data_IF_574076512908
#
_entry.id   IF_574076512908
#
_cell.length_a   1.000
_cell.length_b   1.000
_cell.length_c   1.000
_cell.angle_alpha   90.00
_cell.angle_beta   90.00
_cell.angle_gamma   90.00
#
_symmetry.space_group_name_H-M   'P 1'
#
loop_
_entity.id
_entity.type
_entity.pdbx_description
1 polymer ?
#
# COMPACT_ATOMS: atom_id res chain seq x y z
N UNK A 1 12.07 29.18 -24.25
CA UNK A 1 10.86 27.88 -23.72
C UNK A 1 11.80 26.63 -23.98
N UNK A 2 12.52 25.93 -23.17
CA UNK A 2 12.80 24.38 -23.45
C UNK A 2 11.37 23.55 -23.84
N UNK A 3 11.34 23.58 -24.71
CA UNK A 3 10.32 21.94 -24.70
C UNK A 3 11.39 20.64 -24.64
N UNK A 4 11.21 20.04 -23.75
CA UNK A 4 11.53 18.55 -23.57
C UNK A 4 13.46 18.21 -23.29
N UNK A 5 13.71 18.60 -22.81
CA UNK A 5 15.13 18.65 -22.59
C UNK A 5 15.23 17.64 -21.55
N UNK A 6 16.25 16.50 -21.00
CA UNK A 6 16.41 15.57 -20.60
C UNK A 6 16.57 16.17 -19.19
N UNK A 7 16.21 15.23 -17.88
CA UNK A 7 16.05 16.08 -16.96
C UNK A 7 17.51 15.56 -16.19
N UNK A 8 18.13 17.23 -16.20
CA UNK A 8 20.16 16.80 -15.30
C UNK A 8 20.12 16.00 -14.58
N UNK A 9 21.10 16.03 -13.66
CA UNK A 9 21.20 15.16 -12.50
C UNK A 9 21.08 16.41 -11.25
N UNK A 10 21.39 17.52 -11.21
CA UNK A 10 20.78 18.49 -9.95
C UNK A 10 19.34 18.93 -10.00
N UNK A 11 18.98 18.72 -11.33
CA UNK A 11 17.35 18.71 -11.01
C UNK A 11 16.50 17.49 -10.49
N UNK A 12 17.12 16.62 -10.61
CA UNK A 12 16.53 15.34 -10.32
C UNK A 12 17.13 15.26 -8.63
N UNK A 13 18.45 15.51 -8.33
CA UNK A 13 18.89 15.52 -7.39
C UNK A 13 17.47 16.69 -6.00
N UNK A 14 17.67 17.93 -6.61
CA UNK A 14 16.74 18.60 -5.75
C UNK A 14 15.35 18.52 -5.34
N UNK A 15 14.50 17.19 -6.60
CA UNK A 15 13.13 16.96 -6.67
C UNK A 15 13.50 15.82 -6.03
N UNK A 16 14.12 14.94 -5.79
CA UNK A 16 14.60 14.01 -4.51
C UNK A 16 14.40 14.48 -3.07
N UNK A 17 15.46 15.32 -2.90
CA UNK A 17 15.62 16.02 -1.77
C UNK A 17 14.34 16.43 -1.07
N UNK A 18 13.87 17.94 -2.12
CA UNK A 18 12.32 17.69 -2.03
C UNK A 18 11.12 16.65 -1.42
N UNK A 19 11.17 15.60 -2.17
CA UNK A 19 10.28 14.89 -1.69
C UNK A 19 10.41 13.72 -0.64
N UNK A 20 11.64 13.90 -0.19
CA UNK A 20 12.49 12.54 0.46
C UNK A 20 12.08 13.97 1.91
N UNK A 21 12.26 15.05 1.80
CA UNK A 21 11.67 15.87 3.21
C UNK A 21 10.69 16.48 3.09
N UNK A 22 9.34 16.24 2.42
CA UNK A 22 7.83 15.67 2.39
C UNK A 22 7.40 14.58 3.13
N UNK A 23 8.04 14.07 2.61
CA UNK A 23 7.76 12.12 2.88
C UNK A 23 8.23 12.28 4.32
N UNK A 24 9.00 12.61 5.08
CA UNK A 24 9.65 12.62 6.51
C UNK A 24 8.86 13.74 7.26
N UNK A 25 8.53 14.62 6.98
CA UNK A 25 7.01 15.68 7.61
C UNK A 25 6.11 14.47 7.93
N UNK A 26 5.51 13.80 6.25
CA UNK A 26 3.97 12.99 6.01
C UNK A 26 4.53 12.07 7.21
N UNK A 27 5.38 11.50 7.60
CA UNK A 27 5.63 9.85 8.85
C UNK A 27 5.75 10.46 10.06
N UNK A 28 6.10 11.80 10.49
CA UNK A 28 6.06 12.35 11.63
C UNK A 28 4.85 13.14 11.65
N UNK A 29 3.88 13.12 11.11
CA UNK A 29 2.66 13.43 10.99
C UNK A 29 2.62 15.07 10.87
N UNK A 30 3.70 15.75 10.61
CA UNK A 30 3.56 17.21 10.53
C UNK A 30 2.67 17.66 8.97
N UNK A 31 2.61 18.56 9.01
CA UNK A 31 2.01 19.55 7.69
C UNK A 31 2.55 20.16 6.47
N UNK A 32 2.83 19.74 5.57
CA UNK A 32 3.33 20.25 4.84
C UNK A 32 1.96 20.40 3.52
N UNK A 33 2.91 21.44 2.64
CA UNK A 33 2.27 22.04 0.99
C UNK A 33 2.90 21.99 0.27
N UNK A 34 2.61 20.49 -0.51
CA UNK A 34 2.72 19.84 -1.93
C UNK A 34 2.95 21.13 -2.88
N UNK A 35 1.92 22.07 -3.13
CA UNK A 35 2.14 23.49 -4.12
C UNK A 35 3.06 24.34 -3.15
N UNK A 36 3.93 24.67 -1.97
CA UNK A 36 4.85 25.72 -2.04
C UNK A 36 5.95 24.52 -2.08
N UNK A 37 6.18 23.55 -1.97
CA UNK A 37 7.25 22.68 -2.24
C UNK A 37 7.64 22.82 -3.96
N UNK A 38 6.40 22.45 -5.18
CA UNK A 38 6.35 22.53 -6.10
C UNK A 38 7.16 24.05 -6.16
N UNK A 39 6.39 25.06 -5.82
CA UNK A 39 6.59 26.57 -6.21
C UNK A 39 8.42 26.62 -5.99
N UNK A 40 8.65 26.36 -4.98
CA UNK A 40 10.32 26.56 -4.75
C UNK A 40 11.34 25.72 -5.41
N UNK A 41 10.81 24.46 -5.69
CA UNK A 41 11.57 24.29 -6.91
C UNK A 41 11.36 24.51 -8.09
N UNK A 42 10.30 24.86 -8.43
CA UNK A 42 10.20 25.64 -10.15
C UNK A 42 11.24 27.06 -9.78
N UNK A 43 11.38 27.81 -8.97
CA UNK A 43 12.55 28.98 -8.62
C UNK A 43 13.81 28.17 -8.67
N UNK A 44 14.16 27.50 -8.22
CA UNK A 44 15.73 26.48 -8.57
C UNK A 44 15.73 26.11 -10.08
N UNK A 45 14.64 25.34 -10.75
CA UNK A 45 14.91 24.78 -11.67
C UNK A 45 14.29 25.30 -13.08
N UNK A 46 15.38 25.00 -14.11
CA UNK A 46 15.16 26.12 -15.39
C UNK A 46 14.01 25.87 -16.40
N UNK A 47 13.24 26.44 -16.12
CA UNK A 47 12.07 26.22 -17.16
C UNK A 47 11.34 24.63 -17.19
N UNK A 48 10.93 23.89 -15.74
CA UNK A 48 10.34 23.05 -15.11
C UNK A 48 9.09 23.48 -14.86
N UNK A 49 7.87 22.90 -15.54
CA UNK A 49 6.48 23.11 -14.86
C UNK A 49 6.20 22.57 -13.30
N UNK A 50 4.75 22.92 -12.46
CA UNK A 50 4.76 22.49 -11.70
C UNK A 50 4.03 20.88 -12.01
N UNK A 51 3.21 20.59 -13.15
CA UNK A 51 3.21 19.21 -13.30
C UNK A 51 4.19 18.45 -13.63
N UNK A 52 5.29 18.89 -14.49
CA UNK A 52 6.38 17.87 -14.07
C UNK A 52 6.91 17.68 -13.34
N UNK A 53 7.72 18.70 -12.70
CA UNK A 53 7.68 18.23 -10.66
C UNK A 53 6.97 16.98 -10.49
N UNK A 54 5.59 17.45 -10.11
CA UNK A 54 4.70 16.30 -9.31
C UNK A 54 4.55 14.92 -10.54
N UNK A 55 4.60 14.89 -11.56
CA UNK A 55 5.23 14.05 -12.28
C UNK A 55 6.28 13.27 -11.71
N UNK A 56 7.66 14.08 -11.75
CA UNK A 56 9.02 13.61 -11.44
C UNK A 56 9.04 13.16 -9.80
N UNK A 57 7.85 13.31 -8.97
CA UNK A 57 7.39 12.84 -7.28
C UNK A 57 6.72 11.92 -7.84
N UNK A 58 5.77 11.69 -8.69
CA UNK A 58 5.39 10.36 -8.87
C UNK A 58 6.16 8.84 -9.13
N UNK A 59 7.23 9.15 -10.11
CA UNK A 59 8.29 8.55 -10.25
C UNK A 59 9.21 7.96 -9.18
N UNK A 60 9.32 9.06 -8.36
CA UNK A 60 10.54 8.94 -7.10
C UNK A 60 9.24 8.19 -6.21
N UNK A 61 8.05 7.76 -5.84
CA UNK A 61 7.09 6.98 -5.45
C UNK A 61 7.26 5.69 -5.78
N UNK A 62 7.66 5.80 -7.11
CA UNK A 62 7.80 4.03 -7.83
C UNK A 62 9.06 3.59 -7.23
N UNK A 63 10.18 4.39 -7.06
CA UNK A 63 11.51 4.55 -6.88
C UNK A 63 11.54 3.71 -5.23
N UNK A 64 10.99 4.50 -4.58
CA UNK A 64 10.89 4.45 -2.84
C UNK A 64 10.08 2.64 -2.48
N UNK A 65 9.39 2.53 -3.37
CA UNK A 65 8.48 1.16 -3.58
C UNK A 65 9.30 -0.03 -3.68
N UNK A 66 9.93 0.13 -4.96
CA UNK A 66 11.36 -1.11 -4.89
C UNK A 66 12.17 -0.93 -4.13
N UNK A 67 12.58 0.12 -3.48
CA UNK A 67 13.25 0.20 -2.15
C UNK A 67 13.07 -0.22 -0.82
N UNK A 68 11.46 -0.35 -0.91
CA UNK A 68 10.70 -0.88 0.38
C UNK A 68 10.53 0.38 1.19
N UNK A 69 10.86 1.49 1.26
CA UNK A 69 10.24 2.31 1.88
C UNK A 69 8.54 2.78 1.28
N UNK A 70 7.62 3.81 2.50
CA UNK A 70 6.41 3.80 2.22
C UNK A 70 6.89 5.44 1.19
N UNK A 71 5.88 5.54 0.51
CA UNK A 71 5.66 6.97 -0.35
C UNK A 71 4.38 7.77 -0.08
N UNK A 72 4.64 9.10 -0.77
CA UNK A 72 3.76 10.16 -0.12
C UNK A 72 2.48 9.72 -1.03
N UNK A 73 1.15 9.46 -0.69
CA UNK A 73 -0.29 8.71 -0.85
C UNK A 73 -0.77 9.75 -1.75
N UNK A 74 -0.29 11.24 -2.01
CA UNK A 74 -0.06 12.26 -2.93
C UNK A 74 -0.08 12.06 -3.91
N UNK A 75 1.12 11.89 -4.28
CA UNK A 75 1.97 10.85 -5.39
C UNK A 75 1.98 9.53 -6.08
N UNK A 76 1.01 9.16 -6.20
CA UNK A 76 0.80 7.82 -6.96
C UNK A 76 1.59 7.50 -7.57
N UNK A 77 2.69 6.55 -7.16
CA UNK A 77 3.42 5.46 -8.11
C UNK A 77 3.44 5.65 -9.34
N UNK A 78 4.58 6.04 -10.21
CA UNK A 78 4.28 6.05 -11.58
C UNK A 78 5.56 5.44 -12.23
N UNK A 79 5.71 4.09 -12.51
CA UNK A 79 7.17 2.70 -12.88
C UNK A 79 7.83 3.81 -14.45
N UNK A 80 7.38 4.89 -15.20
CA UNK A 80 8.04 5.46 -16.30
C UNK A 80 9.58 6.72 -15.50
N UNK A 81 10.28 5.65 -15.34
CA UNK A 81 11.78 5.90 -15.18
C UNK A 81 12.97 5.66 -15.07
N UNK A 82 14.17 6.61 -15.18
CA UNK A 82 15.34 5.98 -16.23
C UNK A 82 16.05 5.59 -14.74
N UNK A 83 17.33 5.23 -15.21
CA UNK A 83 18.68 5.00 -14.27
C UNK A 83 18.95 5.94 -13.63
N UNK A 84 19.14 7.42 -13.56
CA UNK A 84 19.81 7.89 -12.98
C UNK A 84 18.99 8.49 -11.32
N UNK A 85 17.53 9.01 -12.13
CA UNK A 85 16.67 8.45 -10.88
C UNK A 85 16.33 7.65 -10.05
N UNK A 86 17.11 6.52 -10.00
CA UNK A 86 17.51 5.59 -9.05
C UNK A 86 18.60 5.58 -8.08
N UNK A 87 19.65 6.04 -8.72
CA UNK A 87 20.89 6.27 -8.29
C UNK A 87 20.66 7.64 -7.24
N UNK A 88 19.99 8.28 -7.62
CA UNK A 88 19.91 9.43 -6.83
C UNK A 88 19.53 9.63 -6.03
N UNK A 89 18.05 8.81 -6.18
CA UNK A 89 17.29 8.40 -4.59
C UNK A 89 18.05 7.31 -3.92
N UNK A 90 18.64 6.00 -4.41
CA UNK A 90 19.31 5.42 -3.51
C UNK A 90 20.28 6.25 -2.71
N UNK A 91 21.40 6.65 -3.37
CA UNK A 91 22.03 7.57 -2.96
C UNK A 91 21.50 8.93 -1.58
N UNK A 92 20.59 9.84 -1.95
CA UNK A 92 19.90 10.32 -0.85
C UNK A 92 18.89 9.39 0.17
N UNK A 93 18.39 8.63 0.22
CA UNK A 93 18.02 8.09 0.87
C UNK A 93 18.43 7.15 1.90
N UNK A 94 19.59 6.50 1.21
CA UNK A 94 20.75 5.51 2.17
C UNK A 94 21.27 6.39 3.32
N UNK A 95 21.75 8.07 3.00
CA UNK A 95 22.13 9.37 3.59
C UNK A 95 21.51 9.73 4.68
N UNK A 96 19.47 9.80 4.36
CA UNK A 96 19.17 9.90 5.24
C UNK A 96 18.16 9.36 6.41
N UNK A 97 19.24 9.88 7.24
CA UNK A 97 18.78 9.71 8.67
C UNK A 97 17.79 9.73 9.18
N UNK A 98 17.04 11.15 9.42
CA UNK A 98 15.68 12.16 9.77
C UNK A 98 14.88 10.63 8.77
N UNK A 99 14.70 10.36 7.65
CA UNK A 99 13.83 9.68 7.15
C UNK A 99 13.73 8.18 7.74
N UNK A 100 14.73 7.94 7.43
CA UNK A 100 14.98 6.60 8.28
C UNK A 100 14.52 6.11 9.41
N UNK A 101 14.62 7.45 10.42
CA UNK A 101 14.26 7.18 11.79
C UNK A 101 12.70 7.33 11.72
N UNK A 102 11.99 8.22 10.73
CA UNK A 102 10.33 8.46 10.51
C UNK A 102 9.92 7.52 9.97
N UNK A 103 10.62 6.94 9.21
CA UNK A 103 9.95 5.75 8.35
C UNK A 103 9.78 4.35 9.33
N UNK A 104 11.33 4.23 10.24
CA UNK A 104 10.91 3.24 11.10
C UNK A 104 10.05 3.68 12.22
N UNK A 105 9.78 4.89 13.03
CA UNK A 105 8.82 4.94 14.12
C UNK A 105 7.24 4.64 13.13
N UNK A 106 7.28 5.25 11.86
CA UNK A 106 5.83 4.97 11.40
C UNK A 106 5.09 3.45 10.91
N UNK A 107 5.95 2.71 10.55
CA UNK A 107 5.90 0.76 10.35
C UNK A 107 5.49 0.35 12.09
N UNK A 108 6.53 0.54 12.71
CA UNK A 108 6.63 0.35 13.99
C UNK A 108 5.30 0.67 15.29
N UNK A 109 4.98 1.47 14.89
CA UNK A 109 3.80 2.35 15.40
C UNK A 109 2.19 1.11 15.82
N UNK A 110 1.83 1.12 17.14
CA UNK A 110 0.62 0.10 17.00
C UNK A 110 -0.55 0.79 16.22
N UNK A 111 -1.38 0.10 15.94
CA UNK A 111 -2.96 0.63 15.44
C UNK A 111 -3.47 -0.35 16.52
N UNK A 112 -4.98 0.89 17.04
CA UNK A 112 -5.72 0.57 17.67
C UNK A 112 -7.69 0.23 16.64
N UNK A 113 -8.36 -0.44 17.60
CA UNK A 113 -9.47 -0.46 16.88
C UNK A 113 -10.33 1.05 16.53
N UNK A 114 -10.56 1.26 15.38
CA UNK A 114 -11.33 2.54 14.82
C UNK A 114 -12.70 1.72 14.78
N UNK A 115 -13.77 2.61 16.21
CA UNK A 115 -15.08 2.34 15.95
C UNK A 115 -15.91 3.32 14.64
N UNK A 116 -16.36 2.10 13.43
CA UNK A 116 -16.62 3.16 12.43
C UNK A 116 -18.30 3.64 13.16
N UNK A 117 -18.38 5.13 12.34
CA UNK A 117 -19.61 5.93 12.72
C UNK A 117 -20.76 5.26 11.20
N UNK A 118 -21.75 5.64 11.27
CA UNK A 118 -22.45 5.03 10.10
C UNK A 118 -22.42 5.77 9.13
N UNK A 119 -21.87 7.33 9.25
CA UNK A 119 -21.42 8.35 8.30
C UNK A 119 -20.11 7.85 7.44
N UNK A 120 -19.57 7.42 8.35
CA UNK A 120 -17.86 6.81 7.87
C UNK A 120 -18.14 5.38 6.97
N UNK A 121 -19.15 4.82 7.65
CA UNK A 121 -19.04 3.30 7.10
C UNK A 121 -19.00 3.42 5.49
N UNK A 122 -20.10 4.77 4.77
CA UNK A 122 -20.57 4.81 3.61
C UNK A 122 -19.38 5.35 3.05
N UNK A 123 -18.60 5.81 3.61
CA UNK A 123 -17.75 6.57 3.03
C UNK A 123 -16.15 5.48 2.95
N UNK A 124 -16.05 4.73 3.72
CA UNK A 124 -14.97 3.94 3.68
C UNK A 124 -14.98 3.21 2.68
N UNK A 125 -15.71 2.74 2.07
CA UNK A 125 -15.86 1.75 1.11
C UNK A 125 -15.70 2.97 -0.60
N UNK A 126 -14.48 2.48 -1.18
CA UNK A 126 -14.23 3.30 -2.29
C UNK A 126 -14.36 1.90 -3.20
N UNK A 127 -14.21 2.51 -4.77
CA UNK A 127 -14.11 1.43 -6.19
C UNK A 127 -12.63 1.27 -6.12
N UNK A 128 -12.25 0.29 -6.21
CA UNK A 128 -11.05 -0.23 -6.60
C UNK A 128 -10.23 0.38 -7.79
N UNK A 129 -8.79 0.72 -7.72
CA UNK A 129 -8.25 1.12 -8.70
C UNK A 129 -8.25 0.60 -9.63
N UNK A 130 -8.10 1.46 -11.22
CA UNK A 130 -8.45 0.61 -12.18
C UNK A 130 -6.49 -0.07 -12.65
N UNK A 131 -7.02 -1.55 -12.93
CA UNK A 131 -5.78 -2.38 -13.39
C UNK A 131 -3.99 -1.55 -13.95
N UNK A 132 -4.73 -0.59 -14.89
CA UNK A 132 -3.82 -0.54 -15.97
C UNK A 132 -3.13 0.53 -15.50
N UNK A 133 -2.99 1.13 -14.10
CA UNK A 133 -2.18 2.25 -13.11
C UNK A 133 -0.71 1.80 -13.03
N UNK A 134 -0.70 0.18 -13.10
CA UNK A 134 0.88 -0.39 -12.96
C UNK A 134 1.54 -0.94 -14.12
N UNK A 135 1.75 -0.06 -14.94
CA UNK A 135 2.75 -0.22 -16.09
C UNK A 135 3.88 -1.16 -15.47
N UNK A 136 4.41 -2.24 -16.06
CA UNK A 136 6.02 -3.40 -15.51
C UNK A 136 6.64 -2.31 -14.70
N UNK A 137 6.67 -2.13 -13.58
CA UNK A 137 8.35 -1.96 -13.22
C UNK A 137 8.99 -3.01 -13.99
N UNK A 138 9.68 -2.89 -14.93
CA UNK A 138 10.46 -4.16 -15.87
C UNK A 138 10.59 -4.62 -14.66
N UNK A 139 10.52 -6.37 -14.54
CA UNK A 139 10.41 -7.55 -13.81
C UNK A 139 12.44 -7.68 -13.70
N UNK A 140 12.73 -7.16 -13.00
CA UNK A 140 14.44 -7.18 -12.52
C UNK A 140 14.21 -8.33 -11.67
N UNK A 141 14.05 -9.70 -12.61
CA UNK A 141 14.78 -10.94 -12.28
C UNK A 141 16.40 -11.20 -11.54
N UNK A 142 16.94 -9.80 -12.08
CA UNK A 142 18.11 -9.89 -11.71
C UNK A 142 18.28 -9.44 -10.06
N UNK A 143 18.45 -9.90 -9.45
CA UNK A 143 18.84 -9.34 -7.53
C UNK A 143 18.92 -8.18 -7.65
N UNK A 144 18.41 -7.12 -7.63
CA UNK A 144 18.91 -6.00 -7.10
C UNK A 144 19.61 -5.67 -5.23
N UNK A 145 21.14 -5.44 -5.48
CA UNK A 145 21.28 -5.39 -4.40
C UNK A 145 21.92 -4.09 -4.20
N UNK A 146 20.96 -3.15 -2.88
CA UNK A 146 20.86 -1.80 -2.98
C UNK A 146 21.24 -1.65 -1.59
N UNK A 147 22.55 -0.88 -1.16
CA UNK A 147 22.68 -0.62 0.22
C UNK A 147 21.49 0.34 0.82
N UNK A 148 20.70 1.22 -0.16
CA UNK A 148 19.33 1.82 0.26
C UNK A 148 17.57 1.03 0.96
N UNK A 149 18.47 -0.29 0.18
CA UNK A 149 16.91 -1.03 0.33
C UNK A 149 16.48 -1.09 1.80
N UNK A 150 15.76 -1.16 2.16
CA UNK A 150 14.81 -1.32 3.71
C UNK A 150 13.58 -2.42 3.52
N UNK A 151 13.47 -2.70 4.68
CA UNK A 151 12.20 -3.95 4.63
C UNK A 151 10.66 -3.19 5.66
N UNK A 152 10.76 -1.83 5.60
CA UNK A 152 9.63 -1.29 6.48
C UNK A 152 8.31 -1.94 5.75
N UNK A 153 7.85 -2.00 4.39
CA UNK A 153 6.80 -2.42 3.95
C UNK A 153 6.45 -3.65 4.78
N UNK A 154 7.66 -5.03 4.50
CA UNK A 154 7.13 -6.02 5.07
C UNK A 154 7.44 -6.09 6.86
N UNK A 155 7.77 -5.03 7.34
CA UNK A 155 8.08 -4.79 8.80
C UNK A 155 6.07 -4.13 9.15
N UNK A 156 5.76 -3.37 8.34
CA UNK A 156 4.27 -3.29 8.38
C UNK A 156 3.56 -4.17 8.20
N UNK A 157 3.37 -4.81 7.44
CA UNK A 157 2.94 -6.01 6.92
C UNK A 157 2.73 -7.34 8.23
N UNK A 158 4.18 -7.50 8.57
CA UNK A 158 3.98 -8.07 9.82
C UNK A 158 3.48 -7.65 11.21
N UNK A 159 3.38 -6.39 11.65
CA UNK A 159 2.53 -5.46 12.26
C UNK A 159 0.96 -6.26 12.75
N UNK A 160 1.41 -7.18 14.03
CA UNK A 160 0.03 -8.02 13.74
C UNK A 160 -1.08 -7.17 14.74
N UNK A 161 -0.68 -5.87 15.42
CA UNK A 161 -2.15 -4.86 15.90
C UNK A 161 -2.59 -3.87 14.78
N UNK A 162 -2.04 -3.98 13.77
CA UNK A 162 -2.10 -3.63 12.14
C UNK A 162 -3.51 -4.33 11.51
N UNK A 163 -2.87 -5.66 11.61
CA UNK A 163 -3.90 -6.87 11.09
C UNK A 163 -4.50 -6.64 11.91
N UNK A 164 -4.72 -7.37 12.70
CA UNK A 164 -5.95 -7.18 13.92
C UNK A 164 -6.97 -5.93 14.17
N UNK A 165 -6.14 -4.79 13.82
CA UNK A 165 -7.48 -3.84 13.69
C UNK A 165 -8.51 -3.67 12.29
N UNK A 166 -7.28 -4.12 11.76
CA UNK A 166 -8.28 -3.85 9.84
C UNK A 166 -8.81 -5.28 9.89
N UNK A 167 -8.90 -6.51 10.37
CA UNK A 167 -9.81 -7.63 10.39
C UNK A 167 -11.09 -6.79 10.91
N UNK A 168 -10.88 -6.52 12.63
CA UNK A 168 -11.92 -6.00 13.05
C UNK A 168 -12.81 -4.89 12.45
N UNK A 169 -12.14 -4.00 11.62
CA UNK A 169 -12.72 -3.12 11.57
C UNK A 169 -13.49 -3.65 10.08
N UNK A 170 -12.96 -4.77 9.29
CA UNK A 170 -14.05 -5.20 7.97
C UNK A 170 -15.14 -5.98 8.71
N UNK A 171 -14.40 -6.62 9.98
CA UNK A 171 -15.96 -7.59 10.35
C UNK A 171 -17.05 -6.49 10.42
N UNK A 172 -16.73 -5.44 11.35
CA UNK A 172 -18.12 -4.26 11.65
C UNK A 172 -18.75 -4.11 10.41
N UNK A 173 -17.74 -3.43 9.21
CA UNK A 173 -18.06 -3.56 7.79
C UNK A 173 -19.17 -4.38 6.81
N UNK A 174 -18.63 -5.57 7.25
CA UNK A 174 -19.64 -6.71 7.03
C UNK A 174 -21.14 -6.72 7.51
N UNK A 175 -20.87 -7.25 8.88
CA UNK A 175 -22.15 -6.82 9.61
C UNK A 175 -22.96 -6.07 9.62
N UNK A 176 -22.49 -4.70 9.56
CA UNK A 176 -23.00 -3.39 9.20
C UNK A 176 -23.94 -3.71 7.78
N UNK A 177 -23.02 -3.93 6.71
CA UNK A 177 -23.46 -4.55 4.90
C UNK A 177 -24.87 -5.25 5.33
N UNK A 178 -24.74 -6.02 5.80
CA UNK A 178 -26.16 -7.42 6.33
C UNK A 178 -26.93 -6.86 7.15
N UNK A 179 -26.55 -6.03 7.81
CA UNK A 179 -27.70 -5.19 8.74
C UNK A 179 -28.90 -4.39 8.09
N UNK A 180 -27.84 -3.19 7.21
CA UNK A 180 -28.64 -2.50 6.10
C UNK A 180 -29.18 -3.17 5.06
N UNK A 181 -28.58 -4.86 3.99
CA UNK A 181 -29.67 -5.37 3.80
C UNK A 181 -30.78 -6.31 4.44
N UNK A 182 -31.35 -5.66 5.68
CA UNK A 182 -31.83 -6.53 6.41
C UNK A 182 -31.85 -7.63 6.54
N UNK A 183 -30.56 -8.74 6.72
CA UNK A 183 -29.87 -9.67 6.80
C UNK A 183 -29.85 -9.71 8.18
N UNK A 184 -30.01 -9.38 9.37
CA UNK A 184 -29.78 -9.31 10.57
C UNK A 184 -28.84 -10.37 11.44
N UNK A 185 -29.73 -11.69 10.97
CA UNK A 185 -29.41 -12.45 11.34
C UNK A 185 -27.67 -13.70 10.81
N UNK A 186 -27.40 -13.00 9.79
CA UNK A 186 -26.24 -12.95 8.51
C UNK A 186 -25.27 -12.34 9.38
N UNK A 187 -25.63 -11.05 9.41
CA UNK A 187 -24.68 -10.06 10.17
C UNK A 187 -23.86 -10.83 11.62
N UNK A 188 -24.66 -11.09 12.35
CA UNK A 188 -24.56 -11.75 13.63
C UNK A 188 -23.89 -13.10 13.19
N UNK A 189 -23.92 -13.73 12.42
CA UNK A 189 -22.72 -14.94 11.79
C UNK A 189 -21.79 -14.75 11.45
N UNK A 190 -20.80 -13.18 11.18
CA UNK A 190 -19.91 -12.78 10.27
C UNK A 190 -18.60 -13.26 11.46
N UNK A 191 -17.89 -14.24 11.25
CA UNK A 191 -16.84 -14.87 12.20
C UNK A 191 -15.31 -14.35 11.52
N UNK A 192 -14.72 -14.04 13.08
CA UNK A 192 -13.04 -13.59 12.94
C UNK A 192 -12.35 -15.15 12.63
N UNK A 193 -12.46 -15.89 11.24
CA UNK A 193 -12.19 -17.50 11.20
C UNK A 193 -10.70 -17.50 11.79
N UNK A 194 -9.80 -16.59 11.32
CA UNK A 194 -8.39 -16.90 12.01
C UNK A 194 -7.91 -16.72 13.00
N UNK A 195 -8.94 -16.35 13.76
CA UNK A 195 -8.96 -16.03 15.59
C UNK A 195 -9.11 -17.38 16.23
N UNK A 196 -10.47 -17.33 15.69
CA UNK A 196 -11.28 -19.23 16.21
C UNK A 196 -10.91 -20.21 15.45
N UNK A 197 -10.23 -20.21 14.72
CA UNK A 197 -9.86 -21.77 13.67
C UNK A 197 -8.97 -21.56 13.76
N UNK A 198 -7.87 -20.32 13.60
CA UNK A 198 -6.68 -20.28 13.35
C UNK A 198 -6.50 -19.61 11.30
N UNK A 199 -4.83 -19.33 11.31
CA UNK A 199 -4.26 -19.06 10.11
C UNK A 199 -4.54 -19.96 9.09
N UNK A 200 -4.90 -21.18 9.15
CA UNK A 200 -4.23 -22.37 8.23
C UNK A 200 -5.19 -22.55 7.45
N UNK A 201 -6.36 -22.15 7.35
CA UNK A 201 -7.68 -21.94 6.57
C UNK A 201 -7.29 -20.90 5.48
N UNK A 202 -6.49 -20.27 5.11
CA UNK A 202 -6.14 -19.24 4.59
C UNK A 202 -7.47 -17.82 3.63
N UNK A 203 -7.86 -17.45 4.91
CA UNK A 203 -8.89 -16.06 4.83
C UNK A 203 -8.95 -15.89 6.33
N UNK A 204 -9.14 -14.78 6.63
CA UNK A 204 -9.27 -14.03 7.94
C UNK A 204 -10.79 -14.30 8.14
N UNK A 205 -11.87 -13.28 7.58
CA UNK A 205 -12.85 -13.56 7.64
C UNK A 205 -14.14 -14.10 7.10
N UNK A 206 -15.18 -15.01 7.76
CA UNK A 206 -16.24 -15.55 7.03
C UNK A 206 -17.20 -14.38 7.12
N UNK A 207 -18.10 -14.12 5.88
CA UNK A 207 -19.46 -13.09 6.22
C UNK A 207 -20.55 -14.20 4.80
N UNK A 208 -20.71 -13.65 4.57
CA UNK A 208 -22.21 -14.05 3.66
C UNK A 208 -22.53 -12.53 3.01
N UNK A 209 -23.29 -13.22 1.18
CA UNK A 209 -24.32 -13.08 0.49
C UNK A 209 -25.14 -12.71 1.00
N UNK A 210 -26.19 -11.58 0.27
CA UNK A 210 -27.60 -11.65 1.10
C UNK A 210 -28.57 -12.85 0.72
N UNK A 211 -28.07 -13.83 -0.02
CA UNK A 211 -29.02 -14.84 -0.59
C UNK A 211 -28.49 -16.12 0.47
N UNK A 212 -27.54 -15.35 1.31
CA UNK A 212 -27.03 -16.79 2.48
C UNK A 212 -25.57 -17.41 1.78
N UNK A 213 -25.60 -17.32 0.57
CA UNK A 213 -23.70 -18.11 0.32
C UNK A 213 -22.65 -17.66 1.23
N UNK A 214 -21.82 -18.32 1.61
CA UNK A 214 -20.44 -17.54 2.04
C UNK A 214 -19.56 -16.58 1.26
N UNK A 215 -18.60 -15.80 1.78
CA UNK A 215 -17.75 -14.97 1.85
C UNK A 215 -16.70 -15.05 2.21
N UNK A 216 -15.41 -15.71 1.67
CA UNK A 216 -13.90 -15.67 2.61
C UNK A 216 -13.36 -14.68 2.42
N UNK A 217 -13.38 -13.75 3.25
CA UNK A 217 -12.60 -12.19 3.12
C UNK A 217 -11.18 -12.37 3.82
N UNK A 218 -10.29 -12.10 2.46
CA UNK A 218 -9.05 -12.17 3.41
C UNK A 218 -8.90 -10.61 3.64
N UNK A 219 -8.55 -9.94 4.53
CA UNK A 219 -8.00 -8.38 5.14
C UNK A 219 -6.34 -8.49 4.93
N UNK A 220 -6.13 -7.24 3.75
CA UNK A 220 -4.92 -6.87 3.81
C UNK A 220 -4.86 -5.52 4.52
N UNK A 221 -4.21 -4.61 5.73
CA UNK A 221 -4.12 -3.61 5.92
C UNK A 221 -2.94 -2.79 5.71
N UNK A 222 -3.14 -1.89 5.30
CA UNK A 222 -1.90 -0.55 5.34
C UNK A 222 -2.23 0.52 6.17
N UNK A 223 -1.40 1.16 7.10
CA UNK A 223 -1.44 2.64 7.36
C UNK A 223 -1.35 3.74 6.41
N UNK A 224 -0.24 2.97 4.97
CA UNK A 224 -0.22 4.23 3.94
C UNK A 224 -1.27 3.99 3.06
N UNK A 225 -0.70 4.37 1.42
CA UNK A 225 -1.88 4.78 0.40
C UNK A 225 -2.17 3.32 0.31
N UNK A 226 -3.81 3.83 -0.66
CA UNK A 226 -3.87 2.41 -1.35
C UNK A 226 -3.28 1.38 -2.22
N UNK A 227 -2.00 1.44 -2.61
CA UNK A 227 -1.22 1.56 -4.15
C UNK A 227 0.02 0.83 -3.22
N UNK A 228 0.13 0.88 -1.92
CA UNK A 228 1.22 -0.09 -0.95
C UNK A 228 0.78 -1.31 -1.18
N UNK A 229 2.05 -1.98 -2.28
CA UNK A 229 1.95 -3.34 -1.98
C UNK A 229 2.13 -3.93 -0.73
N UNK A 230 1.55 -5.27 -0.59
CA UNK A 230 1.10 -6.01 0.53
C UNK A 230 1.57 -7.47 0.15
N UNK A 231 1.89 -7.91 1.06
CA UNK A 231 2.19 -9.84 1.38
C UNK A 231 1.42 -11.06 0.82
N UNK A 232 1.08 -11.74 0.14
CA UNK A 232 0.33 -12.84 0.62
C UNK A 232 0.68 -14.01 0.54
N UNK A 233 0.70 -15.28 1.20
CA UNK A 233 1.12 -16.53 1.36
C UNK A 233 0.48 -17.47 0.83
N UNK A 234 1.08 -18.46 0.55
CA UNK A 234 1.04 -19.24 -0.06
C UNK A 234 -0.69 -20.50 -0.09
N UNK A 235 -1.03 -20.11 1.20
CA UNK A 235 -1.95 -21.02 1.88
C UNK A 235 -3.45 -19.62 1.31
N UNK A 236 -3.22 -18.35 1.15
CA UNK A 236 -4.44 -17.83 0.79
C UNK A 236 -4.23 -17.47 -0.97
N UNK A 237 -3.00 -17.63 -1.60
CA UNK A 237 -2.95 -18.21 -2.71
C UNK A 237 -4.03 -18.98 -3.17
N UNK A 238 -3.62 -20.54 -2.47
CA UNK A 238 -4.37 -21.36 -2.72
C UNK A 238 -6.16 -21.67 -2.50
N UNK A 239 -6.29 -21.00 -1.38
CA UNK A 239 -7.77 -20.51 -1.13
C UNK A 239 -8.30 -19.83 -2.19
N UNK A 240 -7.52 -18.50 -2.45
CA UNK A 240 -8.12 -17.67 -3.43
C UNK A 240 -8.41 -18.27 -4.68
N UNK A 241 -7.79 -19.37 -5.68
CA UNK A 241 -7.98 -20.23 -6.63
C UNK A 241 -8.91 -21.22 -5.96
N UNK A 242 -8.85 -21.66 -5.73
CA UNK A 242 -10.22 -23.08 -5.24
C UNK A 242 -11.19 -22.40 -4.82
N UNK A 243 -11.26 -21.13 -4.36
CA UNK A 243 -12.96 -20.60 -3.43
C UNK A 243 -13.06 -19.48 -4.50
N UNK A 244 -12.33 -19.53 -5.51
CA UNK A 244 -12.39 -17.69 -6.27
C UNK A 244 -14.11 -17.32 -6.69
N UNK A 245 -15.12 -17.70 -6.79
CA UNK A 245 -16.21 -17.51 -7.08
C UNK A 245 -16.72 -16.86 -5.77
N UNK A 246 -16.13 -17.38 -4.29
CA UNK A 246 -16.97 -16.49 -2.83
C UNK A 246 -15.51 -15.88 -2.53
N UNK A 247 -14.15 -15.78 -2.72
CA UNK A 247 -12.76 -15.34 -2.35
C UNK A 247 -13.12 -14.04 -2.81
N UNK A 248 -12.44 -13.13 -1.92
CA UNK A 248 -12.71 -11.57 -1.56
C UNK A 248 -11.80 -11.16 -0.61
N UNK A 249 -10.45 -10.29 -1.65
CA UNK A 249 -9.79 -9.17 -1.13
C UNK A 249 -10.10 -8.28 -0.75
N UNK A 250 -10.01 -7.77 0.32
CA UNK A 250 -10.30 -6.81 0.73
C UNK A 250 -9.09 -5.68 1.41
N UNK A 251 -8.50 -4.49 0.27
CA UNK A 251 -7.82 -3.85 1.20
C UNK A 251 -8.22 -2.60 1.36
N UNK A 252 -7.81 -2.55 2.91
CA UNK A 252 -7.79 -1.78 4.03
C UNK A 252 -6.80 -0.51 3.83
N UNK A 253 -6.40 0.60 3.54
CA UNK A 253 -5.25 1.43 3.73
C UNK A 253 -5.91 3.08 4.35
N UNK A 254 -5.08 4.00 4.93
CA UNK A 254 -5.10 4.97 5.09
C UNK A 254 -5.44 4.94 6.43
N UNK A 255 -5.07 3.42 7.14
CA UNK A 255 -6.36 3.04 8.16
C UNK A 255 -5.57 3.91 9.17
N UNK A 256 -4.86 4.17 9.53
CA UNK A 256 -4.55 5.73 11.27
C UNK A 256 -4.87 6.76 10.85
N UNK A 257 -5.20 7.11 9.80
CA UNK A 257 -5.98 8.31 9.43
C UNK A 257 -7.33 8.68 8.91
N UNK A 258 -7.88 8.00 8.08
CA UNK A 258 -8.89 7.97 7.65
C UNK A 258 -8.89 7.02 6.72
N UNK A 259 -9.34 5.48 7.83
CA UNK A 259 -9.62 4.09 6.55
C UNK A 259 -10.56 4.09 6.00
N UNK A 260 -10.18 3.38 4.40
CA UNK A 260 -11.00 3.25 3.46
C UNK A 260 -10.97 1.52 2.85
N UNK A 261 -11.39 1.14 2.34
CA UNK A 261 -11.59 0.06 1.76
C UNK A 261 -11.74 -0.35 0.62
N UNK A 262 -11.32 -1.01 -0.38
CA UNK A 262 -12.09 -1.69 -1.40
C UNK A 262 -12.21 -3.28 -1.43
N UNK A 263 -12.64 -3.75 -2.11
CA UNK A 263 -12.75 -4.93 -2.80
C UNK A 263 -12.46 -5.46 -3.78
N UNK A 264 -11.59 -6.82 -4.06
CA UNK A 264 -11.90 -7.39 -5.28
C UNK A 264 -12.14 -8.71 -5.49
N UNK A 265 -12.93 -9.24 -6.02
CA UNK A 265 -13.71 -11.02 -6.36
C UNK A 265 -12.45 -11.67 -7.06
N UNK A 266 -12.49 -13.27 -6.62
CA UNK A 266 -12.15 -14.14 -7.46
C UNK A 266 -9.93 -14.23 -6.45
N UNK A 267 -10.02 -14.82 -7.70
CA UNK A 267 -8.53 -15.22 -6.82
C UNK A 267 -7.46 -13.89 -7.15
N UNK A 268 -6.79 -14.43 -6.13
CA UNK A 268 -5.62 -12.93 -6.05
C UNK A 268 -4.38 -12.39 -7.38
N UNK A 269 -4.88 -13.68 -7.75
CA UNK A 269 -3.56 -13.90 -9.57
C UNK A 269 -4.37 -13.60 -10.41
N UNK A 270 -6.19 -13.79 -10.50
CA UNK A 270 -6.79 -12.74 -11.21
C UNK A 270 -6.68 -11.61 -11.23
N UNK A 271 -6.50 -10.94 -10.05
CA UNK A 271 -6.41 -9.36 -9.61
C UNK A 271 -5.45 -8.77 -9.14
N UNK A 272 -3.96 -9.14 -9.28
CA UNK A 272 -3.05 -8.91 -8.27
C UNK A 272 -1.75 -9.42 -9.29
N UNK A 273 -0.76 -8.89 -9.71
CA UNK A 273 0.86 -9.21 -10.06
C UNK A 273 1.09 -9.71 -8.88
N UNK A 274 1.80 -10.88 -9.17
CA UNK A 274 2.66 -11.72 -7.79
C UNK A 274 4.23 -11.49 -8.40
N UNK A 275 4.92 -10.97 -7.46
CA UNK A 275 6.39 -11.27 -7.56
C UNK A 275 6.58 -12.40 -6.33
N UNK A 276 6.96 -13.36 -6.21
CA UNK A 276 8.29 -13.83 -5.27
C UNK A 276 9.21 -13.46 -4.84
N UNK A 277 9.47 -13.36 -3.61
CA UNK A 277 9.84 -12.81 -2.25
C UNK A 277 10.83 -13.83 -1.61
N UNK A 278 10.34 -14.38 -1.03
CA UNK A 278 11.12 -15.70 -0.14
C UNK A 278 10.96 -16.91 -0.71
N UNK A 279 11.83 -17.68 -0.46
CA UNK A 279 12.43 -19.26 -0.83
C UNK A 279 12.72 -20.51 0.80
N UNK A 280 11.67 -21.31 0.57
CA UNK A 280 11.70 -22.20 1.72
C UNK A 280 13.12 -23.10 0.97
N UNK A 281 14.04 -23.13 1.66
CA UNK A 281 15.13 -24.20 1.13
C UNK A 281 15.18 -25.53 2.27
N UNK A 282 15.58 -26.35 1.87
CA UNK A 282 16.01 -27.97 2.44
C UNK A 282 17.44 -28.09 2.00
N UNK A 283 18.41 -28.52 2.98
CA UNK A 283 19.09 -29.29 3.01
C UNK A 283 19.13 -30.29 1.19
N UNK A 284 19.71 -29.88 0.23
CA UNK A 284 20.24 -31.06 -0.99
C UNK A 284 20.97 -32.49 0.31
N UNK A 285 20.19 -33.44 0.02
CA UNK A 285 20.76 -34.77 0.65
C UNK A 285 21.73 -35.17 -0.43
#
# INVERSE_FOLDING_TARGET
MATGEDWSELEVEACVASYLRMLTLELNGQRYSKTEHAKALMQQLDGRSRPSIEFKHCNISAVMLSLGYPYIDGYKPRANFQGMLRRVVEEQASQNVALQEAAQAAVARPASEISVADADFTSAWVPAPPAKRLREVPASYAPTFSPARRDYLAQEGRNRSLGLAGELFVMELEARRLHLAGKKVLGERVEHVSTTKGDGLGFDILSFEEDGRERLIEVKTTAFGELTPFFVTRNELARSERDAGQYHLYRVFDFRRRPRVFGLVGSIESNCELQAVSYLARLAG
#
